data_IF_940424186874
#
_entry.id   IF_940424186874
#
_cell.length_a   1.000
_cell.length_b   1.000
_cell.length_c   1.000
_cell.angle_alpha   90.00
_cell.angle_beta   90.00
_cell.angle_gamma   90.00
#
_symmetry.space_group_name_H-M   'P 1'
#
loop_
_entity.id
_entity.type
_entity.pdbx_description
1 polymer ?
#
# COMPACT_ATOMS: atom_id res chain seq x y z
N UNK A 1 -41.39 10.83 45.36
CA UNK A 1 -41.18 10.28 43.98
C UNK A 1 -39.47 10.32 43.72
N UNK A 2 -39.17 9.06 43.13
CA UNK A 2 -38.15 8.99 42.37
C UNK A 2 -37.58 9.53 41.50
N UNK A 3 -36.34 9.88 41.82
CA UNK A 3 -36.12 10.98 40.25
C UNK A 3 -34.98 9.14 40.04
N UNK A 4 -35.57 8.97 38.67
CA UNK A 4 -34.58 8.19 38.04
C UNK A 4 -33.62 9.05 37.58
N UNK A 5 -32.70 9.12 38.03
CA UNK A 5 -30.89 9.21 36.96
C UNK A 5 -30.79 8.62 35.66
N UNK A 6 -30.98 8.84 34.58
CA UNK A 6 -30.98 8.62 33.14
C UNK A 6 -29.99 9.13 32.52
N UNK A 7 -28.85 8.63 33.73
CA UNK A 7 -27.73 8.85 32.68
C UNK A 7 -27.40 8.42 31.72
N UNK A 8 -27.89 9.47 30.45
CA UNK A 8 -27.89 9.04 28.90
C UNK A 8 -26.00 8.67 28.90
N UNK A 9 -25.60 7.47 28.62
CA UNK A 9 -24.62 6.83 28.28
C UNK A 9 -23.82 7.37 26.66
N UNK A 10 -23.69 8.72 26.69
CA UNK A 10 -23.07 9.22 25.27
C UNK A 10 -21.63 8.39 25.40
N UNK A 11 -21.93 7.23 24.00
CA UNK A 11 -20.67 6.32 23.78
C UNK A 11 -19.55 7.97 22.98
N UNK A 12 -18.71 8.36 23.84
CA UNK A 12 -18.12 9.25 23.25
C UNK A 12 -16.59 7.96 22.65
N UNK A 13 -17.10 8.09 21.45
CA UNK A 13 -16.08 7.02 20.62
C UNK A 13 -14.17 7.14 21.38
N UNK A 14 -13.98 6.56 21.98
CA UNK A 14 -12.82 6.35 22.49
C UNK A 14 -11.76 5.99 21.21
N UNK A 15 -11.10 7.21 20.67
CA UNK A 15 -10.41 7.59 19.24
C UNK A 15 -9.17 6.76 19.52
N UNK A 16 -8.28 6.58 20.79
CA UNK A 16 -7.75 6.01 21.49
C UNK A 16 -7.38 4.74 21.61
N UNK A 17 -8.58 4.13 21.40
CA UNK A 17 -8.78 2.45 21.76
C UNK A 17 -7.92 2.29 21.35
N UNK A 18 -7.59 2.06 20.01
CA UNK A 18 -6.63 1.26 18.92
C UNK A 18 -4.69 1.71 19.23
N UNK A 19 -4.71 2.73 19.83
CA UNK A 19 -2.91 3.53 20.01
C UNK A 19 -2.48 2.57 21.11
N UNK A 20 -2.77 1.36 21.42
CA UNK A 20 -2.03 0.18 22.42
C UNK A 20 -1.81 -0.82 21.43
N UNK A 21 -0.52 -1.49 21.63
CA UNK A 21 -0.42 -2.81 20.81
C UNK A 21 -0.89 -3.98 21.23
N UNK A 22 -1.56 -4.06 22.50
CA UNK A 22 -2.77 -5.17 23.01
C UNK A 22 -4.06 -4.53 22.36
N UNK A 23 -4.19 -3.82 22.37
CA UNK A 23 -6.00 -3.50 21.79
C UNK A 23 -5.79 -3.85 20.01
N UNK A 24 -4.48 -3.59 19.60
CA UNK A 24 -4.67 -3.45 17.70
C UNK A 24 -4.33 -4.60 17.34
N UNK A 25 -3.31 -5.57 18.22
CA UNK A 25 -3.21 -7.38 17.40
C UNK A 25 -4.17 -8.12 17.30
N UNK A 26 -4.82 -7.75 18.17
CA UNK A 26 -6.23 -9.11 18.10
C UNK A 26 -7.33 -8.50 16.96
N UNK A 27 -7.45 -7.49 16.81
CA UNK A 27 -8.09 -6.76 15.81
C UNK A 27 -7.51 -7.04 14.54
N UNK A 28 -6.22 -6.14 13.95
CA UNK A 28 -5.36 -6.53 12.87
C UNK A 28 -5.55 -8.51 12.65
N UNK A 29 -4.80 -9.06 13.65
CA UNK A 29 -5.46 -10.69 13.40
C UNK A 29 -6.61 -11.40 12.90
N UNK A 30 -7.40 -10.30 12.59
CA UNK A 30 -9.12 -10.89 12.81
C UNK A 30 -9.24 -10.36 11.33
N UNK A 31 -8.99 -8.85 11.23
CA UNK A 31 -8.70 -8.71 9.60
C UNK A 31 -8.00 -9.24 8.18
N UNK A 32 -6.60 -9.48 8.74
CA UNK A 32 -6.13 -10.57 7.88
C UNK A 32 -6.76 -11.43 7.36
N UNK A 33 -7.26 -12.09 7.17
CA UNK A 33 -8.26 -13.41 6.55
C UNK A 33 -8.55 -13.09 5.33
N UNK A 34 -9.65 -11.40 6.07
CA UNK A 34 -10.20 -10.91 4.76
C UNK A 34 -9.54 -9.64 4.59
N UNK A 35 -8.08 -9.18 4.39
CA UNK A 35 -7.60 -8.44 3.43
C UNK A 35 -6.95 -9.91 2.65
N UNK A 36 -6.44 -10.99 3.11
CA UNK A 36 -5.96 -11.72 1.79
C UNK A 36 -7.03 -11.91 0.94
N UNK A 37 -7.89 -12.21 1.56
CA UNK A 37 -9.36 -12.86 0.30
C UNK A 37 -9.68 -11.46 -0.61
N UNK A 38 -9.62 -10.57 0.10
CA UNK A 38 -9.64 -9.03 -0.77
C UNK A 38 -8.69 -9.26 -1.82
N UNK A 39 -6.97 -9.18 -1.18
CA UNK A 39 -6.06 -9.17 -2.11
C UNK A 39 -6.12 -10.13 -3.03
N UNK A 40 -6.60 -11.59 -3.27
CA UNK A 40 -6.85 -12.49 -4.01
C UNK A 40 -8.00 -12.00 -5.23
N UNK A 41 -9.08 -11.77 -4.31
CA UNK A 41 -10.32 -11.91 -5.46
C UNK A 41 -9.88 -10.75 -6.36
N UNK A 42 -9.54 -9.20 -6.04
CA UNK A 42 -8.63 -8.06 -6.49
C UNK A 42 -7.85 -8.56 -7.46
N UNK A 43 -6.71 -9.45 -6.90
CA UNK A 43 -5.73 -9.30 -7.77
C UNK A 43 -5.55 -10.26 -8.75
N UNK A 44 -6.73 -11.40 -8.61
CA UNK A 44 -6.67 -12.12 -10.06
C UNK A 44 -8.04 -11.54 -10.71
N UNK A 45 -8.58 -11.18 -10.29
CA UNK A 45 -10.20 -9.94 -11.06
C UNK A 45 -8.82 -9.13 -11.91
N UNK A 46 -7.97 -8.19 -11.62
CA UNK A 46 -7.15 -7.70 -12.33
C UNK A 46 -6.01 -7.86 -13.07
N UNK A 47 -5.39 -8.82 -13.01
CA UNK A 47 -4.26 -9.46 -13.73
C UNK A 47 -5.34 -10.43 -15.20
N UNK A 48 -6.63 -11.07 -14.52
CA UNK A 48 -7.23 -11.48 -15.87
C UNK A 48 -7.99 -10.16 -16.67
N UNK A 49 -8.17 -9.44 -15.93
CA UNK A 49 -8.86 -7.99 -16.92
C UNK A 49 -7.32 -7.46 -17.68
N UNK A 50 -6.49 -6.99 -17.54
CA UNK A 50 -5.32 -6.89 -18.03
C UNK A 50 -4.43 -7.65 -18.88
N UNK A 51 -4.64 -9.39 -18.84
CA UNK A 51 -3.80 -10.17 -19.46
C UNK A 51 -5.09 -10.29 -20.89
N UNK A 52 -6.01 -10.56 -20.42
CA UNK A 52 -6.98 -11.51 -21.09
C UNK A 52 -8.32 -10.62 -22.07
N UNK A 53 -8.48 -9.45 -21.26
CA UNK A 53 -9.83 -8.40 -21.46
C UNK A 53 -9.01 -7.18 -22.07
N UNK A 54 -8.50 -6.79 -21.71
CA UNK A 54 -8.07 -5.77 -22.52
C UNK A 54 -6.98 -5.65 -23.99
N UNK A 55 -7.84 -4.81 -24.54
CA UNK A 55 -6.78 -4.66 -25.68
C UNK A 55 -5.66 -4.39 -26.54
N UNK A 56 -5.23 -4.69 -27.27
CA UNK A 56 -3.86 -4.66 -27.20
C UNK A 56 -3.64 -2.73 -27.89
N UNK A 57 -2.81 -1.97 -27.64
CA UNK A 57 -2.52 -0.73 -27.70
C UNK A 57 -2.44 -0.72 -29.02
N UNK A 58 -2.36 0.72 -29.54
CA UNK A 58 -2.27 0.79 -31.37
C UNK A 58 -1.06 1.23 -31.42
N UNK A 59 -0.11 1.66 -30.27
CA UNK A 59 1.09 2.16 -30.76
C UNK A 59 2.42 1.34 -29.79
N UNK A 60 1.69 0.58 -27.89
CA UNK A 60 2.82 0.45 -27.81
C UNK A 60 2.41 -1.38 -27.33
N UNK A 61 1.19 -1.97 -28.26
CA UNK A 61 1.48 -3.24 -28.85
C UNK A 61 0.85 -3.86 -27.60
N UNK A 62 1.27 -5.47 -27.74
CA UNK A 62 1.27 -6.53 -26.06
C UNK A 62 1.97 -6.05 -25.12
N UNK A 63 3.26 -4.71 -25.57
CA UNK A 63 4.26 -4.50 -24.40
C UNK A 63 2.91 -3.63 -23.58
N UNK A 64 1.99 -2.66 -23.54
CA UNK A 64 1.16 -1.86 -22.87
C UNK A 64 0.86 -2.81 -21.87
N UNK A 65 0.56 -4.14 -21.83
CA UNK A 65 -0.03 -4.69 -20.90
C UNK A 65 0.98 -4.98 -19.33
N UNK A 66 2.24 -4.42 -19.27
CA UNK A 66 3.37 -4.67 -18.50
C UNK A 66 2.75 -3.73 -17.60
N UNK A 67 1.71 -2.47 -17.88
CA UNK A 67 1.66 -0.87 -17.34
C UNK A 67 0.87 -1.51 -16.32
N UNK A 68 -0.14 -2.40 -16.23
CA UNK A 68 -1.02 -2.76 -16.05
C UNK A 68 -0.90 -3.48 -14.04
N UNK A 69 0.50 -3.62 -14.20
CA UNK A 69 1.28 -4.46 -13.10
C UNK A 69 2.42 -3.44 -12.34
N UNK A 70 2.83 -2.40 -13.40
CA UNK A 70 3.69 -1.57 -13.41
C UNK A 70 3.52 0.01 -12.60
N UNK A 71 2.25 0.49 -13.18
CA UNK A 71 1.61 1.68 -12.55
C UNK A 71 1.06 1.29 -10.93
N UNK A 72 0.59 -0.03 -10.93
CA UNK A 72 -0.34 -0.13 -8.65
C UNK A 72 0.88 -0.61 -8.38
N UNK A 73 2.10 -0.92 -9.17
CA UNK A 73 3.17 -1.34 -7.65
C UNK A 73 3.93 0.28 -7.43
N UNK A 74 4.46 0.85 -8.70
CA UNK A 74 4.97 2.44 -8.52
C UNK A 74 3.65 2.90 -7.50
N UNK A 75 2.85 3.14 -7.41
CA UNK A 75 1.45 3.72 -6.67
C UNK A 75 1.95 2.92 -5.64
N UNK A 76 1.92 1.76 -4.93
CA UNK A 76 2.14 1.26 -3.95
C UNK A 76 3.07 1.80 -3.23
N UNK A 77 4.23 1.36 -3.28
CA UNK A 77 5.63 1.76 -3.67
C UNK A 77 5.61 3.16 -2.63
N UNK A 78 5.23 4.28 -3.73
CA UNK A 78 5.46 5.47 -2.66
C UNK A 78 4.33 6.03 -1.98
N UNK A 79 2.72 5.13 -1.67
CA UNK A 79 2.17 5.57 -0.85
C UNK A 79 2.61 4.45 0.68
N UNK A 80 3.20 3.36 0.70
CA UNK A 80 3.72 2.91 1.72
C UNK A 80 4.94 3.19 2.33
N UNK A 81 5.58 3.78 1.30
CA UNK A 81 6.95 4.47 2.01
C UNK A 81 6.46 5.94 2.61
N UNK A 82 5.57 6.87 2.17
CA UNK A 82 4.81 7.88 2.53
C UNK A 82 4.19 7.29 4.06
N UNK A 83 3.34 6.34 4.45
CA UNK A 83 2.69 6.06 5.37
C UNK A 83 3.88 5.48 6.45
N UNK A 84 4.94 4.85 5.88
CA UNK A 84 6.29 4.32 6.62
C UNK A 84 6.85 5.55 7.53
N UNK A 85 7.51 6.72 6.46
CA UNK A 85 7.77 7.95 6.87
C UNK A 85 6.97 8.44 7.91
N UNK A 86 5.57 8.93 7.66
CA UNK A 86 4.58 8.90 8.93
C UNK A 86 4.63 8.53 9.89
N UNK A 87 4.74 7.24 10.36
CA UNK A 87 4.39 6.67 11.51
C UNK A 87 6.27 6.37 12.02
N UNK A 88 7.35 6.37 11.32
CA UNK A 88 8.77 6.93 11.97
C UNK A 88 8.77 8.19 12.25
N UNK A 89 7.91 9.48 11.79
CA UNK A 89 8.28 10.67 12.22
C UNK A 89 7.52 10.53 13.36
N UNK A 90 5.95 10.04 13.82
CA UNK A 90 5.17 9.67 15.18
C UNK A 90 6.00 8.99 16.09
N UNK A 91 6.69 7.81 15.99
CA UNK A 91 7.93 7.64 16.72
C UNK A 91 8.76 8.75 17.11
N UNK A 92 9.56 8.67 16.34
CA UNK A 92 10.33 10.12 17.17
C UNK A 92 9.92 11.07 17.71
N UNK A 93 8.54 11.91 17.18
CA UNK A 93 8.10 13.10 18.27
C UNK A 93 7.23 12.37 19.43
N UNK A 94 6.81 11.20 19.38
CA UNK A 94 6.01 10.62 20.86
C UNK A 94 6.48 9.56 20.87
N UNK A 95 7.76 8.86 20.99
CA UNK A 95 8.45 7.78 21.24
C UNK A 95 7.53 6.48 21.33
N UNK A 96 6.46 6.30 20.32
CA UNK A 96 5.57 5.18 20.66
C UNK A 96 6.26 4.04 20.19
N UNK A 97 5.66 2.61 20.93
CA UNK A 97 6.16 1.54 19.95
C UNK A 97 5.53 0.88 19.35
N UNK A 98 4.31 1.27 18.85
CA UNK A 98 3.27 0.89 18.05
C UNK A 98 3.40 1.79 16.37
N UNK A 99 4.02 3.16 16.51
CA UNK A 99 4.96 3.61 15.31
C UNK A 99 5.50 2.65 14.79
N UNK A 100 6.74 2.40 15.38
CA UNK A 100 7.66 1.60 15.32
C UNK A 100 7.85 -0.08 14.73
N UNK A 101 6.97 -0.58 15.29
CA UNK A 101 6.11 -1.78 14.83
C UNK A 101 5.49 -1.73 13.11
N UNK A 102 4.63 -0.47 13.16
CA UNK A 102 4.42 -0.40 11.71
C UNK A 102 4.92 0.13 10.76
N UNK A 103 5.75 0.65 11.07
CA UNK A 103 7.15 1.21 10.23
C UNK A 103 8.24 0.07 9.71
N UNK A 104 8.12 -0.75 10.56
CA UNK A 104 9.38 -2.16 9.87
C UNK A 104 8.40 -3.27 9.45
N UNK A 105 7.24 -2.94 9.81
CA UNK A 105 6.07 -3.98 8.70
C UNK A 105 5.70 -3.74 7.68
N UNK A 106 5.87 -2.69 7.53
CA UNK A 106 5.38 -1.51 5.95
C UNK A 106 7.19 -1.71 5.22
N UNK A 107 8.34 -1.74 6.06
CA UNK A 107 9.33 -1.74 4.82
C UNK A 107 9.08 -2.68 4.09
N UNK A 108 9.65 -4.32 4.77
CA UNK A 108 9.71 -4.88 3.28
C UNK A 108 8.72 -5.13 2.35
N UNK A 109 7.49 -4.45 2.23
CA UNK A 109 6.38 -4.56 1.67
C UNK A 109 6.79 -3.68 0.47
N UNK A 110 6.76 -2.16 1.21
CA UNK A 110 7.27 -1.04 0.37
C UNK A 110 8.73 -1.57 -0.35
N UNK A 111 9.29 -2.11 0.10
CA UNK A 111 10.57 -2.53 -0.71
C UNK A 111 10.42 -3.35 -1.90
N UNK A 112 8.87 -4.49 -1.67
CA UNK A 112 9.05 -5.26 -2.68
C UNK A 112 7.84 -4.59 -3.98
N UNK A 113 7.29 -3.71 -4.13
CA UNK A 113 6.94 -3.08 -4.15
C UNK A 113 7.38 -1.91 -5.28
N UNK A 114 8.64 -1.19 -4.69
CA UNK A 114 9.82 -0.45 -5.33
C UNK A 114 10.34 -1.26 -6.34
N UNK A 115 10.58 -2.61 -5.84
CA UNK A 115 11.45 -3.35 -6.71
C UNK A 115 10.62 -3.86 -7.83
N UNK A 116 9.18 -4.08 -7.24
CA UNK A 116 8.56 -4.47 -8.39
C UNK A 116 7.94 -3.27 -9.91
N UNK A 117 8.30 -2.24 -8.56
CA UNK A 117 8.14 -0.91 -9.80
C UNK A 117 9.16 -0.90 -10.97
N UNK A 118 10.03 -1.00 -10.17
CA UNK A 118 11.72 -0.30 -11.05
C UNK A 118 11.27 -1.90 -11.97
N UNK A 119 11.74 -3.15 -11.38
CA UNK A 119 12.00 -4.42 -12.62
C UNK A 119 10.93 -4.37 -13.72
N UNK A 120 9.49 -4.27 -13.69
CA UNK A 120 8.43 -4.20 -14.33
C UNK A 120 8.76 -2.30 -14.99
N UNK A 121 9.03 -1.43 -14.68
CA UNK A 121 8.80 -0.31 -15.40
C UNK A 121 10.22 -0.54 -16.54
N UNK A 122 11.41 -0.79 -16.24
CA UNK A 122 12.62 -1.23 -16.67
C UNK A 122 12.38 -2.20 -18.04
N UNK A 123 12.12 -3.45 -18.37
CA UNK A 123 11.12 -3.68 -19.19
C UNK A 123 10.18 -3.39 -19.77
N UNK A 124 9.27 -2.62 -19.60
CA UNK A 124 8.42 -1.86 -20.35
C UNK A 124 9.28 -0.83 -20.96
N UNK A 125 10.11 -0.13 -20.33
CA UNK A 125 10.97 0.74 -21.33
C UNK A 125 11.75 0.73 -22.31
N UNK A 126 12.06 -0.83 -22.51
CA UNK A 126 13.22 -1.12 -23.26
C UNK A 126 12.40 -0.95 -24.95
N UNK A 127 11.34 -1.54 -24.80
CA UNK A 127 11.25 -1.33 -25.94
C UNK A 127 10.19 -0.22 -26.65
N UNK A 128 9.55 0.53 -25.81
CA UNK A 128 9.06 2.30 -25.89
C UNK A 128 9.86 2.92 -25.64
N UNK A 129 11.24 3.26 -25.37
CA UNK A 129 11.91 4.02 -25.28
C UNK A 129 13.47 3.65 -25.47
N UNK A 130 14.07 2.08 -26.30
CA UNK A 130 15.02 1.78 -26.17
C UNK A 130 16.56 1.57 -25.12
N UNK A 131 15.56 2.00 -24.25
CA UNK A 131 16.41 1.87 -22.68
C UNK A 131 15.79 1.30 -21.65
N UNK A 132 16.42 0.11 -20.99
CA UNK A 132 15.94 0.25 -19.57
C UNK A 132 15.86 0.87 -18.63
N UNK A 133 16.80 1.93 -18.39
CA UNK A 133 16.76 2.96 -17.47
C UNK A 133 16.80 4.85 -17.98
N UNK A 134 16.30 5.63 -17.73
CA UNK A 134 17.04 6.94 -18.01
C UNK A 134 17.31 7.32 -16.83
N UNK A 135 18.44 8.25 -16.42
CA UNK A 135 18.45 8.87 -15.06
C UNK A 135 17.47 10.37 -15.05
N UNK A 136 16.15 10.60 -15.70
CA UNK A 136 15.49 11.54 -15.41
C UNK A 136 15.29 11.44 -13.97
N UNK A 137 14.14 13.13 -13.37
CA UNK A 137 14.02 13.00 -12.38
C UNK A 137 13.16 12.00 -11.60
N UNK A 138 12.30 11.84 -12.84
CA UNK A 138 10.78 11.04 -12.10
C UNK A 138 11.37 9.35 -12.05
N UNK A 139 12.60 8.68 -12.53
CA UNK A 139 12.56 7.33 -12.21
C UNK A 139 13.80 7.86 -11.24
N UNK A 140 15.05 8.20 -11.03
CA UNK A 140 15.74 8.61 -10.33
C UNK A 140 14.72 8.69 -9.02
N UNK A 141 14.12 9.58 -8.43
CA UNK A 141 13.05 9.36 -7.76
C UNK A 141 11.89 8.05 -6.52
N UNK A 142 12.19 7.36 -8.07
CA UNK A 142 11.14 5.71 -7.56
C UNK A 142 12.31 5.05 -7.15
N UNK A 143 13.62 5.59 -7.54
CA UNK A 143 14.94 4.45 -6.82
C UNK A 143 15.37 4.84 -5.76
N UNK A 144 15.76 6.11 -5.37
CA UNK A 144 16.09 6.83 -3.94
C UNK A 144 14.99 7.26 -3.48
#
# INVERSE_FOLDING_TARGET
MSQTNNVSTNRVVNWFKFSSPSTFYPLAGKLIPWFWALTIIFGIAGLWVSFFVAPVDAVQGQGYRIIFVHVPASWMSMFIYLVMATWAGLGLIFNTRLSAMIAQALAPIGAWMAFLSLWTGAFWGKPMWGTWWVWDARLTSELI
#
